data_IF_744889953930
#
_entry.id   IF_744889953930
#
_cell.length_a   1.000
_cell.length_b   1.000
_cell.length_c   1.000
_cell.angle_alpha   90.00
_cell.angle_beta   90.00
_cell.angle_gamma   90.00
#
_symmetry.space_group_name_H-M   'P 1'
#
loop_
_entity.id
_entity.type
_entity.pdbx_description
1 polymer ?
#
# COMPACT_ATOMS: atom_id res chain seq x y z
N UNK A 1 -2.83 5.80 -19.72
CA UNK A 1 -4.32 5.73 -18.92
C UNK A 1 -5.34 5.61 -19.47
N UNK A 2 -6.09 4.61 -19.42
CA UNK A 2 -7.52 4.39 -20.39
C UNK A 2 -8.45 4.61 -19.60
N UNK A 3 -9.76 5.45 -19.62
CA UNK A 3 -10.73 5.01 -18.88
C UNK A 3 -11.51 3.94 -18.48
N UNK A 4 -12.50 3.67 -17.72
CA UNK A 4 -13.42 2.03 -17.54
C UNK A 4 -13.85 1.80 -18.52
N UNK A 5 -13.89 1.94 -20.04
CA UNK A 5 -14.73 2.45 -21.40
C UNK A 5 -13.24 1.41 -22.22
N UNK A 6 -12.19 1.67 -21.68
CA UNK A 6 -11.05 1.26 -22.12
C UNK A 6 -10.32 2.69 -23.27
N UNK A 7 -11.34 3.25 -23.28
CA UNK A 7 -10.31 4.67 -24.53
C UNK A 7 -9.71 5.32 -23.72
N UNK A 8 -8.59 6.11 -24.31
CA UNK A 8 -7.55 7.09 -23.95
C UNK A 8 -8.10 8.15 -23.44
N UNK A 9 -8.39 8.71 -22.18
CA UNK A 9 -8.40 9.89 -21.60
C UNK A 9 -7.98 11.06 -23.11
N UNK A 10 -9.05 11.79 -23.70
CA UNK A 10 -8.99 12.69 -24.84
C UNK A 10 -8.53 13.99 -24.60
N UNK A 11 -7.49 14.46 -25.16
CA UNK A 11 -7.23 15.92 -24.36
C UNK A 11 -7.91 16.93 -25.14
N UNK A 12 -8.31 16.58 -26.27
CA UNK A 12 -9.07 17.61 -27.04
C UNK A 12 -10.77 17.75 -27.55
N UNK A 13 -11.29 17.35 -26.57
CA UNK A 13 -12.49 17.03 -26.91
C UNK A 13 -13.27 17.52 -25.33
N UNK A 14 -12.91 18.60 -24.50
CA UNK A 14 -13.95 18.87 -23.70
C UNK A 14 -14.16 18.33 -22.42
N UNK A 15 -13.46 16.57 -22.42
CA UNK A 15 -13.71 15.73 -21.22
C UNK A 15 -12.34 15.60 -20.66
N UNK A 16 -11.44 16.53 -20.66
CA UNK A 16 -10.06 16.28 -19.93
C UNK A 16 -10.14 16.43 -18.18
N UNK A 17 -10.40 15.51 -17.39
CA UNK A 17 -10.23 14.95 -16.61
C UNK A 17 -9.07 16.01 -15.65
N UNK A 18 -8.73 17.33 -15.30
CA UNK A 18 -7.62 17.50 -14.61
C UNK A 18 -7.21 17.32 -13.46
N UNK A 19 -6.01 17.38 -13.78
CA UNK A 19 -5.14 16.32 -12.62
C UNK A 19 -5.57 16.63 -10.97
N UNK A 20 -5.98 18.64 -10.66
CA UNK A 20 -6.79 18.53 -9.62
C UNK A 20 -7.95 17.90 -9.57
N UNK A 21 -8.98 17.62 -10.21
CA UNK A 21 -10.53 17.26 -10.30
C UNK A 21 -9.87 15.76 -9.97
N UNK A 22 -9.33 14.74 -10.72
CA UNK A 22 -9.11 13.63 -10.06
C UNK A 22 -7.92 13.62 -8.85
N UNK A 23 -7.45 14.71 -8.14
CA UNK A 23 -6.94 14.19 -6.62
C UNK A 23 -7.85 14.28 -5.98
N UNK A 24 -9.20 15.55 -6.66
CA UNK A 24 -10.31 15.97 -5.54
C UNK A 24 -11.34 14.79 -5.31
N UNK A 25 -11.38 14.05 -6.68
CA UNK A 25 -12.43 13.08 -6.25
C UNK A 25 -11.52 11.71 -5.97
N UNK A 26 -10.41 11.47 -6.15
CA UNK A 26 -9.45 10.23 -5.26
C UNK A 26 -9.88 10.65 -3.74
N UNK A 27 -9.78 11.88 -3.10
CA UNK A 27 -9.52 12.20 -1.64
C UNK A 27 -11.07 11.71 -1.68
N UNK A 28 -12.17 12.31 -2.18
CA UNK A 28 -13.43 11.88 -1.75
C UNK A 28 -13.37 10.41 -1.71
N UNK A 29 -12.88 9.40 -2.69
CA UNK A 29 -13.14 8.37 -2.88
C UNK A 29 -12.45 7.74 -1.30
N UNK A 30 -11.46 7.95 -1.04
CA UNK A 30 -10.35 7.36 0.21
C UNK A 30 -11.16 7.83 1.12
N UNK A 31 -11.64 9.13 1.40
CA UNK A 31 -12.29 9.70 2.79
C UNK A 31 -13.60 8.41 2.71
N UNK A 32 -14.15 8.16 2.04
CA UNK A 32 -15.52 6.93 1.77
C UNK A 32 -14.97 5.68 2.51
N UNK A 33 -13.42 4.81 1.74
CA UNK A 33 -13.07 3.72 2.40
C UNK A 33 -12.60 3.69 3.60
N UNK A 34 -12.05 5.04 4.31
CA UNK A 34 -11.75 4.87 5.80
C UNK A 34 -13.01 5.14 5.90
N UNK A 35 -13.82 5.57 6.12
CA UNK A 35 -15.18 5.19 6.91
C UNK A 35 -15.75 4.22 6.64
N UNK A 36 -15.65 3.42 5.79
CA UNK A 36 -16.20 2.07 5.68
C UNK A 36 -15.48 0.99 6.48
N UNK A 37 -14.19 1.09 6.22
CA UNK A 37 -13.19 0.36 6.78
C UNK A 37 -12.68 0.77 8.94
N UNK A 38 -13.74 1.54 8.96
CA UNK A 38 -13.88 2.18 10.69
C UNK A 38 -12.53 2.93 10.98
N UNK A 39 -11.46 3.34 9.96
CA UNK A 39 -10.03 3.84 10.04
C UNK A 39 -10.36 5.28 10.79
N UNK A 40 -9.73 5.88 10.79
CA UNK A 40 -9.27 7.23 11.78
C UNK A 40 -10.65 7.68 12.84
N UNK A 41 -11.28 6.93 13.23
CA UNK A 41 -12.20 7.34 14.02
C UNK A 41 -11.44 8.22 15.21
N UNK A 42 -10.43 8.35 15.75
CA UNK A 42 -9.67 8.83 16.50
C UNK A 42 -8.67 10.06 15.93
N UNK A 43 -9.00 10.18 14.88
CA UNK A 43 -8.51 11.79 14.36
C UNK A 43 -9.42 12.52 14.60
N UNK A 44 -8.99 13.81 14.45
CA UNK A 44 -9.23 15.39 14.61
C UNK A 44 -9.92 15.39 13.40
N UNK A 45 -10.85 16.00 12.76
CA UNK A 45 -11.60 16.44 11.21
C UNK A 45 -10.35 16.64 10.45
N UNK A 46 -9.52 17.54 10.88
CA UNK A 46 -8.41 18.14 10.26
C UNK A 46 -7.57 16.75 9.56
N UNK A 47 -6.88 15.94 10.90
CA UNK A 47 -6.30 14.89 10.84
C UNK A 47 -6.74 13.61 9.95
N UNK A 48 -8.08 13.82 9.52
CA UNK A 48 -8.70 12.78 9.19
C UNK A 48 -8.89 13.47 7.72
N UNK A 49 -9.15 14.62 7.00
CA UNK A 49 -8.97 15.12 5.98
C UNK A 49 -7.46 14.84 5.30
N UNK A 50 -6.65 15.20 6.19
CA UNK A 50 -5.40 15.06 5.78
C UNK A 50 -4.73 13.41 5.24
N UNK A 51 -5.43 12.51 6.01
CA UNK A 51 -5.11 11.07 6.21
C UNK A 51 -5.86 10.53 4.96
N UNK A 52 -6.78 11.09 4.11
CA UNK A 52 -7.85 11.06 3.26
C UNK A 52 -7.13 11.34 2.04
N UNK A 53 -6.38 12.49 1.96
CA UNK A 53 -5.66 13.40 1.02
C UNK A 53 -4.44 12.51 0.87
N UNK A 54 -3.54 11.71 1.92
CA UNK A 54 -3.13 11.16 1.55
C UNK A 54 -2.71 10.16 1.16
N UNK A 55 -3.53 8.78 1.52
CA UNK A 55 -4.54 7.86 1.09
C UNK A 55 -4.87 7.78 -0.53
N UNK A 56 -5.33 9.08 -0.90
CA UNK A 56 -6.12 9.69 -2.67
C UNK A 56 -4.09 9.71 -2.95
N UNK A 57 -3.54 10.58 -2.54
CA UNK A 57 -1.84 10.48 -3.52
C UNK A 57 -1.32 8.69 -3.41
N UNK A 58 -1.51 8.05 -2.15
CA UNK A 58 -0.54 7.02 -2.47
C UNK A 58 -1.42 6.10 -3.82
N UNK A 59 -2.83 6.30 -3.37
CA UNK A 59 -3.76 5.34 -4.75
C UNK A 59 -3.15 5.80 -5.97
N UNK A 60 -2.78 7.07 -6.41
CA UNK A 60 -2.83 7.40 -7.63
C UNK A 60 -1.40 7.16 -8.30
N UNK A 61 -0.35 7.19 -7.20
CA UNK A 61 1.12 7.35 -7.45
C UNK A 61 1.41 5.74 -7.71
N UNK A 62 1.24 4.69 -7.09
CA UNK A 62 1.06 3.34 -7.22
C UNK A 62 0.50 3.08 -8.50
N UNK A 63 -0.79 3.88 -8.45
CA UNK A 63 -1.59 3.15 -9.84
C UNK A 63 -0.77 3.30 -10.55
N UNK A 64 -0.29 4.53 -11.08
CA UNK A 64 0.78 5.00 -12.15
C UNK A 64 1.97 4.20 -12.17
N UNK A 65 2.72 4.25 -11.44
CA UNK A 65 4.35 3.96 -10.54
C UNK A 65 4.65 2.71 -11.01
N UNK A 66 3.11 1.45 -10.78
CA UNK A 66 3.16 -0.10 -10.78
C UNK A 66 3.22 -0.08 -12.12
N UNK A 67 2.60 0.48 -13.40
CA UNK A 67 2.51 0.21 -14.59
C UNK A 67 3.79 0.16 -15.51
N UNK A 68 4.49 -0.21 -16.18
CA UNK A 68 5.71 -0.07 -17.04
C UNK A 68 5.13 0.89 -18.07
N UNK A 69 6.01 2.02 -18.30
CA UNK A 69 5.70 3.30 -18.98
C UNK A 69 4.95 3.30 -20.41
N UNK A 70 5.10 1.69 -20.90
CA UNK A 70 4.72 2.03 -22.63
C UNK A 70 3.04 1.10 -22.36
N UNK A 71 3.12 0.44 -21.21
CA UNK A 71 1.82 -0.38 -21.07
C UNK A 71 0.60 0.74 -20.63
N UNK A 72 -0.34 0.33 -21.69
CA UNK A 72 -1.68 1.09 -21.31
C UNK A 72 -2.24 0.10 -20.15
N UNK A 73 -2.98 0.98 -19.17
CA UNK A 73 -3.75 0.42 -18.43
C UNK A 73 -5.29 1.30 -17.89
N UNK A 74 -6.04 0.26 -17.23
CA UNK A 74 -7.42 0.92 -17.28
C UNK A 74 -7.51 1.72 -16.05
N UNK A 75 -7.62 3.42 -16.25
CA UNK A 75 -7.56 3.42 -14.17
C UNK A 75 -9.22 3.44 -14.21
N UNK A 76 -9.31 3.27 -13.09
CA UNK A 76 -10.18 2.33 -12.08
C UNK A 76 -9.94 2.94 -10.75
N UNK A 77 -10.83 4.07 -9.91
CA UNK A 77 -10.38 4.61 -9.08
C UNK A 77 -10.99 3.69 -7.36
N UNK A 78 -12.18 2.56 -7.72
CA UNK A 78 -12.64 2.33 -6.91
C UNK A 78 -11.64 1.12 -6.68
N UNK A 79 -11.29 0.56 -7.54
CA UNK A 79 -9.86 -0.55 -7.46
C UNK A 79 -8.69 0.08 -6.58
N UNK A 80 -7.99 1.22 -7.13
CA UNK A 80 -7.16 1.86 -6.25
C UNK A 80 -6.84 2.53 -5.24
N UNK A 81 -8.39 2.54 -4.88
CA UNK A 81 -8.35 3.38 -3.45
C UNK A 81 -8.60 1.95 -2.25
N UNK A 82 -8.63 0.75 -2.47
CA UNK A 82 -9.05 -0.11 -1.86
C UNK A 82 -7.73 -0.28 -1.10
N UNK A 83 -8.13 -0.69 0.33
CA UNK A 83 -6.88 -1.41 1.29
C UNK A 83 -6.59 -2.77 0.77
N UNK A 84 -7.20 -3.54 -0.58
CA UNK A 84 -6.73 -4.58 -0.52
C UNK A 84 -6.12 -5.02 -2.13
N UNK A 85 -5.69 -6.10 -1.89
CA UNK A 85 -4.97 -6.07 -3.42
C UNK A 85 -3.49 -5.36 -3.57
N UNK A 86 -3.34 -5.04 -4.78
CA UNK A 86 -1.79 -4.24 -5.48
C UNK A 86 -2.56 -3.00 -5.29
N UNK A 87 -2.05 -2.29 -4.65
CA UNK A 87 -2.87 -0.94 -4.59
C UNK A 87 -1.52 0.19 -3.57
N UNK A 88 -1.72 1.38 -3.52
CA UNK A 88 -0.62 2.21 -2.55
C UNK A 88 -1.48 2.33 -0.92
N UNK A 89 -2.77 2.63 -0.65
CA UNK A 89 -3.39 2.09 0.36
C UNK A 89 -3.20 0.98 0.96
N UNK A 90 -2.88 -0.17 0.58
CA UNK A 90 -2.75 -1.32 0.77
C UNK A 90 -0.97 -1.05 1.65
N UNK A 91 -0.02 -0.91 0.73
CA UNK A 91 1.21 -0.55 1.07
C UNK A 91 1.47 0.59 2.38
N UNK A 92 0.76 1.54 2.13
CA UNK A 92 0.31 2.58 3.44
C UNK A 92 -0.13 2.18 4.17
N UNK A 93 -0.98 0.88 4.47
CA UNK A 93 -1.57 -0.05 5.67
C UNK A 93 -0.52 -0.79 6.13
N UNK A 94 0.27 -1.43 5.61
CA UNK A 94 1.14 -2.32 5.73
C UNK A 94 2.67 -1.34 6.37
N UNK A 95 2.88 -0.49 6.24
CA UNK A 95 4.19 0.70 6.53
C UNK A 95 3.87 1.60 8.03
N UNK A 96 2.08 1.76 7.85
CA UNK A 96 1.36 2.46 9.57
C UNK A 96 1.70 0.77 10.57
N UNK A 97 1.15 -0.63 9.92
CA UNK A 97 0.95 -1.49 10.62
C UNK A 97 2.69 -2.01 11.60
N UNK A 98 3.54 -1.54 10.15
CA UNK A 98 4.89 -1.74 10.57
C UNK A 98 5.42 -0.93 11.86
N UNK A 99 5.03 0.17 11.71
CA UNK A 99 5.64 1.37 12.34
C UNK A 99 5.06 1.34 13.88
N UNK A 100 3.57 0.58 13.73
CA UNK A 100 2.86 0.82 14.97
C UNK A 100 3.40 -0.41 15.67
N UNK A 101 3.71 -1.61 15.42
CA UNK A 101 4.50 -2.90 15.86
C UNK A 101 5.50 -2.12 16.59
N UNK A 102 6.63 -1.54 15.88
CA UNK A 102 7.89 -0.95 16.38
C UNK A 102 8.14 0.09 17.53
N UNK A 103 7.12 0.91 17.59
CA UNK A 103 6.36 1.42 18.40
C UNK A 103 6.08 0.36 20.17
N UNK A 104 5.12 -0.02 19.50
CA UNK A 104 4.80 -0.99 20.89
C UNK A 104 6.09 -1.43 21.15
N UNK A 105 7.21 -2.01 20.43
CA UNK A 105 8.21 -2.59 20.81
C UNK A 105 8.96 -2.12 21.94
N UNK A 106 9.08 -0.89 21.06
CA UNK A 106 10.01 0.20 22.39
C UNK A 106 9.01 0.80 23.16
N UNK A 107 8.03 0.79 24.19
CA UNK A 107 7.45 0.75 25.01
C UNK A 107 7.77 -0.02 26.21
N UNK A 108 7.55 -1.37 25.04
CA UNK A 108 7.75 -2.61 26.43
C UNK A 108 9.21 -2.75 26.40
N UNK A 109 10.39 -2.01 25.96
CA UNK A 109 11.54 -1.76 26.49
C UNK A 109 12.72 -3.71 25.35
N UNK A 110 11.73 -3.62 24.44
CA UNK A 110 12.23 -4.85 23.42
C UNK A 110 13.11 -4.10 22.45
N UNK A 111 14.58 -4.27 22.75
CA UNK A 111 15.50 -4.12 21.73
C UNK A 111 15.87 -5.00 20.45
N UNK A 112 16.33 -4.70 19.59
CA UNK A 112 17.05 -5.34 18.47
C UNK A 112 17.98 -6.48 18.86
N UNK A 113 17.83 -7.53 18.91
CA UNK A 113 18.83 -8.64 19.27
C UNK A 113 19.16 -9.26 17.82
N UNK A 114 20.17 -10.47 17.93
CA UNK A 114 20.58 -11.15 16.87
C UNK A 114 19.24 -11.67 16.03
N UNK A 115 19.97 -12.08 14.85
CA UNK A 115 18.34 -12.49 13.52
C UNK A 115 18.70 -13.73 13.67
N UNK A 116 18.00 -14.81 13.72
CA UNK A 116 17.81 -15.52 14.08
C UNK A 116 16.79 -16.37 13.37
N UNK A 117 16.87 -17.04 12.60
CA UNK A 117 15.56 -17.86 11.33
C UNK A 117 15.75 -18.72 11.25
N UNK A 118 14.20 -19.04 12.04
CA UNK A 118 13.63 -20.21 12.34
C UNK A 118 12.27 -21.00 11.43
N UNK A 119 11.87 -20.23 11.56
CA UNK A 119 10.16 -20.36 10.60
C UNK A 119 10.76 -20.12 9.08
N UNK A 120 9.96 -20.95 8.18
CA UNK A 120 10.13 -20.77 7.06
C UNK A 120 9.40 -19.34 6.39
N UNK A 121 8.23 -18.74 7.31
CA UNK A 121 7.49 -16.88 6.97
C UNK A 121 8.92 -16.33 6.97
N UNK A 122 9.95 -16.65 8.15
CA UNK A 122 11.08 -15.27 8.62
C UNK A 122 11.86 -15.75 7.00
N UNK A 123 12.45 -16.76 6.42
CA UNK A 123 12.92 -17.33 5.85
C UNK A 123 12.56 -16.51 4.17
N UNK A 124 11.61 -16.40 4.20
CA UNK A 124 10.96 -15.66 2.93
C UNK A 124 11.10 -14.40 2.84
N UNK A 125 10.79 -13.60 4.08
CA UNK A 125 10.94 -12.34 4.06
C UNK A 125 11.91 -12.01 4.08
N UNK A 126 13.16 -12.36 4.91
CA UNK A 126 14.69 -12.40 4.48
C UNK A 126 14.73 -12.13 3.21
N UNK A 127 14.18 -13.31 2.70
CA UNK A 127 14.58 -13.09 1.01
C UNK A 127 14.30 -12.19 -0.22
N UNK A 128 13.25 -11.98 0.05
CA UNK A 128 12.41 -10.63 -0.67
C UNK A 128 13.34 -9.19 0.53
N UNK A 129 13.57 -9.48 1.06
CA UNK A 129 14.45 -7.77 1.58
C UNK A 129 15.51 -7.89 1.03
N UNK A 130 16.64 -9.05 0.84
CA UNK A 130 17.69 -9.18 0.33
C UNK A 130 17.77 -8.99 -1.05
N UNK A 131 16.84 -9.11 -2.07
CA UNK A 131 16.29 -8.96 -2.87
C UNK A 131 15.92 -7.56 -3.75
N UNK A 132 16.31 -6.67 -2.52
CA UNK A 132 15.61 -5.36 -2.79
C UNK A 132 16.82 -4.57 -3.97
N UNK A 133 18.01 -4.66 -3.57
CA UNK A 133 19.22 -4.29 -4.61
C UNK A 133 19.18 -4.53 -6.07
N UNK A 134 18.66 -5.63 -6.21
CA UNK A 134 18.38 -6.27 -7.25
C UNK A 134 17.19 -5.51 -8.25
N UNK A 135 16.30 -5.53 -7.58
CA UNK A 135 14.75 -4.49 -7.99
C UNK A 135 15.21 -3.14 -8.26
N UNK A 136 16.12 -2.63 -7.54
CA UNK A 136 16.78 -1.03 -7.58
C UNK A 136 17.61 -0.84 -9.16
N UNK A 137 18.39 -1.88 -9.01
CA UNK A 137 19.02 -2.30 -10.13
C UNK A 137 18.03 -2.21 -11.67
N UNK A 138 17.73 -3.28 -11.34
CA UNK A 138 16.53 -3.38 -12.64
C UNK A 138 15.46 -2.50 -13.12
N UNK A 139 15.12 -1.94 -11.92
CA UNK A 139 14.64 -0.50 -12.02
C UNK A 139 15.01 0.68 -13.26
N UNK A 140 16.79 0.55 -12.42
CA UNK A 140 17.71 1.56 -13.00
C UNK A 140 17.88 1.13 -14.74
N UNK A 141 18.15 0.21 -14.85
CA UNK A 141 18.98 -0.61 -16.40
C UNK A 141 17.47 -0.31 -17.04
N UNK A 142 16.27 -0.33 -16.77
CA UNK A 142 14.96 -0.53 -17.60
C UNK A 142 14.34 0.88 -17.71
N UNK A 143 15.11 1.48 -16.48
CA UNK A 143 14.17 3.37 -16.46
C UNK A 143 12.68 2.70 -15.62
N UNK A 144 12.40 1.63 -15.07
CA UNK A 144 11.07 1.47 -14.78
C UNK A 144 10.70 1.15 -13.34
N UNK A 145 10.35 2.81 -13.06
CA UNK A 145 9.44 2.14 -11.13
C UNK A 145 8.81 1.41 -10.98
N UNK A 146 8.21 0.68 -12.03
CA UNK A 146 7.19 -0.33 -11.93
C UNK A 146 7.88 -1.56 -11.36
N UNK A 147 9.40 -1.65 -11.40
CA UNK A 147 9.96 -2.92 -10.55
C UNK A 147 10.16 -2.56 -9.48
N UNK A 148 10.30 -1.36 -8.93
CA UNK A 148 10.30 -1.46 -6.93
C UNK A 148 8.92 -1.43 -6.69
N UNK A 149 8.21 -0.65 -7.62
CA UNK A 149 6.70 -0.99 -6.81
C UNK A 149 6.03 -2.53 -7.04
N UNK A 150 6.47 -3.57 -7.98
CA UNK A 150 6.11 -4.94 -7.73
C UNK A 150 6.87 -5.26 -6.59
N UNK A 151 8.46 -4.71 -6.14
CA UNK A 151 8.91 -5.55 -5.30
C UNK A 151 8.65 -5.36 -3.63
N UNK A 152 8.16 -3.55 -3.73
CA UNK A 152 7.49 -3.11 -2.80
C UNK A 152 5.86 -3.50 -2.49
N UNK A 153 5.28 -4.55 -3.08
CA UNK A 153 4.26 -5.35 -3.14
C UNK A 153 4.51 -7.20 -2.26
N UNK A 154 5.35 -7.29 -3.09
CA UNK A 154 5.77 -8.83 -3.18
C UNK A 154 6.37 -8.47 -1.47
N UNK A 155 7.35 -7.43 -0.85
CA UNK A 155 7.83 -7.47 0.40
C UNK A 155 6.19 -7.11 1.84
N UNK A 156 5.31 -6.69 0.99
CA UNK A 156 4.63 -6.43 2.10
C UNK A 156 3.71 -7.32 2.18
N UNK A 157 3.14 -7.97 1.01
CA UNK A 157 2.78 -9.81 1.25
C UNK A 157 3.71 -10.89 1.86
N UNK A 158 5.01 -10.45 1.80
CA UNK A 158 5.19 -11.71 2.34
C UNK A 158 5.57 -11.49 3.96
N UNK A 159 5.78 -9.69 4.26
CA UNK A 159 5.60 -9.24 6.10
C UNK A 159 4.71 -9.44 6.42
N UNK A 160 2.98 -9.45 5.43
CA UNK A 160 2.24 -9.80 5.73
C UNK A 160 1.63 -11.52 6.52
N UNK A 161 2.33 -12.37 5.44
CA UNK A 161 2.19 -13.85 5.66
C UNK A 161 3.35 -14.16 7.08
N UNK A 162 4.55 -13.71 7.48
CA UNK A 162 5.33 -13.55 8.61
C UNK A 162 4.64 -13.27 9.68
N UNK A 163 3.85 -12.16 9.55
CA UNK A 163 2.98 -11.32 10.55
C UNK A 163 2.27 -12.67 11.36
N UNK A 164 1.48 -13.17 10.52
CA UNK A 164 0.14 -14.00 10.32
C UNK A 164 0.94 -15.58 10.57
N UNK A 165 1.78 -15.75 10.78
CA UNK A 165 2.84 -17.52 10.77
C UNK A 165 3.69 -17.01 12.30
N UNK A 166 4.18 -16.01 12.70
CA UNK A 166 4.89 -15.77 13.71
C UNK A 166 3.83 -14.93 14.64
N UNK A 167 4.33 -15.66 15.75
CA UNK A 167 3.56 -14.17 17.39
C UNK A 167 4.56 -13.31 17.12
N UNK A 168 3.98 -12.09 17.26
CA UNK A 168 5.02 -11.26 17.88
C UNK A 168 4.20 -10.63 18.88
N UNK A 169 5.75 -10.50 20.20
CA UNK A 169 4.85 -10.45 21.14
C UNK A 169 3.69 -9.18 21.82
N UNK A 170 4.43 -7.68 20.64
CA UNK A 170 3.61 -6.71 21.09
C UNK A 170 2.35 -6.58 20.37
N UNK A 171 2.20 -8.01 19.59
CA UNK A 171 0.83 -7.73 18.57
C UNK A 171 -0.71 -7.64 19.61
N UNK A 172 -0.44 -7.84 20.76
CA UNK A 172 -1.78 -8.96 21.53
C UNK A 172 -2.46 -7.49 21.83
N UNK A 173 -2.58 -6.45 21.51
CA UNK A 173 -3.37 -5.15 21.82
C UNK A 173 -4.13 -5.08 20.81
N UNK A 174 -5.50 -5.46 20.68
CA UNK A 174 -6.87 -5.17 19.57
C UNK A 174 -6.24 -4.13 18.27
N UNK A 175 -6.00 -4.39 16.88
CA UNK A 175 -6.14 -4.37 15.62
C UNK A 175 -6.76 -5.17 14.77
N UNK A 176 -7.97 -6.05 15.14
CA UNK A 176 -8.22 -7.29 14.35
C UNK A 176 -9.21 -6.17 13.16
N UNK A 177 -8.42 -5.65 12.38
CA UNK A 177 -9.52 -5.87 11.27
C UNK A 177 -10.23 -7.15 11.10
N UNK A 178 -11.49 -7.26 10.65
CA UNK A 178 -12.06 -8.64 10.15
C UNK A 178 -10.91 -9.18 8.86
N UNK A 179 -10.30 -10.44 9.28
CA UNK A 179 -9.82 -11.14 8.48
C UNK A 179 -11.19 -12.03 7.98
N UNK A 180 -11.83 -11.92 6.90
CA UNK A 180 -12.66 -12.85 6.26
C UNK A 180 -11.27 -14.67 6.10
N UNK A 181 -12.03 -14.91 7.13
CA UNK A 181 -12.34 -16.55 7.07
C UNK A 181 -13.65 -16.69 6.45
N UNK A 182 -13.57 -16.86 5.10
CA UNK A 182 -14.08 -17.93 4.43
C UNK A 182 -13.50 -18.46 3.29
N UNK A 183 -13.91 -19.53 3.37
CA UNK A 183 -13.56 -21.36 2.71
C UNK A 183 -12.62 -20.90 1.23
#
# INVERSE_FOLDING_TARGET
>A
MNGVDGKPFKTREGGVLKLHDLITTATDKARERLHEAGLGAELTPQAFEDTAHKVAIAALKFADLSNFRTTSYVFDLDRFTSFEGKTGPYLLYQSVRIKSLLRKAAVQGVAPGEIVIVEPAERELALVLDAFDQAVQEAYDKRGPSFIAEHTYRLAQSFSRFYAACPVPVSYTHLTLPTNREV
#
